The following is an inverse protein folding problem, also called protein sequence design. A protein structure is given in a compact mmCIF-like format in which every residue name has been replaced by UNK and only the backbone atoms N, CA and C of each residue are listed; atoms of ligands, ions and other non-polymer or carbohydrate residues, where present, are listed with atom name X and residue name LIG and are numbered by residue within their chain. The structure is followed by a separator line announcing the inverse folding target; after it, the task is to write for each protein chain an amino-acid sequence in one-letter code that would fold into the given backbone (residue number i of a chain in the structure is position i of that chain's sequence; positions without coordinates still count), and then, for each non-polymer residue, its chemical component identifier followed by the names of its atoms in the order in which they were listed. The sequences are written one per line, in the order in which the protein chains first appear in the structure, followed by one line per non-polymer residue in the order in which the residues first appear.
data_IF_546204664028
#
_entry.id   IF_546204664028
#
_cell.length_a   1.000
_cell.length_b   1.000
_cell.length_c   1.000
_cell.angle_alpha   90.00
_cell.angle_beta   90.00
_cell.angle_gamma   90.00
#
_symmetry.space_group_name_H-M   'P 1'
#
loop_
_entity.id
_entity.type
_entity.pdbx_description
1 polymer ?
#
# COMPACT_ATOMS: atom_id res chain seq x y z
N UNK A 1 23.00 3.35 -9.08
CA UNK A 1 22.35 3.59 -7.50
C UNK A 1 22.12 4.79 -7.95
N UNK A 2 21.22 5.74 -9.10
CA UNK A 2 20.60 6.73 -8.65
C UNK A 2 19.13 6.64 -8.20
N UNK A 3 18.80 7.27 -7.40
CA UNK A 3 17.16 7.26 -6.62
C UNK A 3 16.86 9.20 -7.36
N UNK A 4 15.36 8.64 -7.81
CA UNK A 4 14.97 9.61 -8.17
C UNK A 4 13.11 9.73 -7.78
N UNK A 5 13.11 10.54 -6.84
CA UNK A 5 11.25 11.13 -7.09
C UNK A 5 10.89 11.79 -8.02
N UNK A 6 9.54 11.32 -8.63
CA UNK A 6 9.00 12.21 -9.43
C UNK A 6 7.21 11.94 -9.44
N UNK A 7 6.95 13.17 -9.64
CA UNK A 7 5.14 13.03 -10.02
C UNK A 7 4.31 11.68 -10.47
N UNK A 8 3.66 11.08 -9.75
CA UNK A 8 2.77 10.30 -10.44
C UNK A 8 1.93 10.37 -11.94
N UNK A 9 1.21 11.86 -11.93
CA UNK A 9 1.03 12.88 -12.90
C UNK A 9 1.60 12.06 -14.84
N UNK A 10 0.97 11.56 -15.35
CA UNK A 10 1.51 10.84 -16.43
C UNK A 10 1.86 9.29 -15.95
N UNK A 11 2.08 8.96 -15.04
CA UNK A 11 2.59 7.63 -14.58
C UNK A 11 2.07 6.33 -14.10
N UNK A 12 1.00 6.67 -14.43
CA UNK A 12 -0.72 5.19 -14.15
C UNK A 12 0.60 3.99 -13.72
N UNK A 13 0.85 3.69 -15.60
CA UNK A 13 1.69 2.25 -15.65
C UNK A 13 2.62 1.70 -14.02
N UNK A 14 3.63 2.74 -13.79
CA UNK A 14 4.29 2.67 -12.99
C UNK A 14 3.67 2.65 -11.19
N UNK A 15 2.24 3.47 -11.11
CA UNK A 15 1.93 3.54 -9.89
C UNK A 15 0.60 1.69 -9.66
N UNK A 16 0.23 1.45 -10.81
CA UNK A 16 -0.16 0.76 -11.17
C UNK A 16 0.60 -0.77 -11.00
N UNK A 17 1.92 -1.09 -11.07
CA UNK A 17 3.11 -1.57 -10.77
C UNK A 17 3.28 -1.97 -9.14
N UNK A 18 3.34 -1.13 -8.69
CA UNK A 18 3.54 -0.49 -7.08
C UNK A 18 2.26 -0.92 -6.31
N UNK A 19 1.26 -0.77 -6.70
CA UNK A 19 -0.15 -0.70 -5.61
C UNK A 19 -1.09 -1.59 -5.80
N UNK A 20 -1.16 -1.83 -7.60
CA UNK A 20 -1.92 -2.74 -8.46
C UNK A 20 -2.04 -3.67 -7.93
N UNK A 21 -3.29 -4.70 -8.26
CA UNK A 21 -3.23 -6.50 -8.04
C UNK A 21 -2.63 -7.11 -8.95
N UNK A 22 -1.96 -7.73 -8.92
CA UNK A 22 -1.37 -8.91 -10.10
C UNK A 22 -2.69 -9.91 -10.83
N UNK A 23 -3.95 -9.71 -10.19
CA UNK A 23 -5.12 -10.28 -10.95
C UNK A 23 -5.93 -8.88 -11.34
N UNK A 24 -6.10 -8.59 -13.01
CA UNK A 24 -6.84 -7.02 -12.79
C UNK A 24 -8.15 -6.65 -12.45
N UNK A 25 -8.70 -7.83 -11.76
CA UNK A 25 -10.42 -8.15 -12.03
C UNK A 25 -10.10 -8.04 -10.21
N UNK A 26 -9.39 -7.86 -9.13
CA UNK A 26 -9.18 -7.80 -8.05
C UNK A 26 -8.89 -6.76 -7.53
N UNK A 27 -10.15 -5.73 -6.50
CA UNK A 27 -10.03 -4.56 -5.84
C UNK A 27 -8.89 -4.64 -4.95
N UNK A 28 -8.23 -3.53 -5.30
CA UNK A 28 -7.11 -3.52 -4.55
C UNK A 28 -6.84 -2.04 -3.56
N UNK A 29 -5.93 -2.11 -2.87
CA UNK A 29 -5.99 -1.07 -1.56
C UNK A 29 -4.92 0.06 -2.48
N UNK A 30 -5.87 0.72 -3.73
CA UNK A 30 -5.90 2.26 -4.31
C UNK A 30 -6.02 3.06 -3.37
N UNK A 31 -4.79 3.51 -2.54
CA UNK A 31 -5.05 4.99 -1.48
C UNK A 31 -5.96 6.00 -1.88
N UNK A 32 -7.22 5.80 -1.88
CA UNK A 32 -8.23 6.40 -1.82
C UNK A 32 -8.85 7.10 -1.08
N UNK A 33 -9.13 6.86 0.22
CA UNK A 33 -9.90 7.10 0.93
C UNK A 33 -9.47 8.50 1.95
N UNK A 34 -8.24 9.04 1.15
CA UNK A 34 -8.03 10.27 1.93
C UNK A 34 -8.08 11.49 0.40
N UNK A 35 -8.46 11.14 -0.43
CA UNK A 35 -8.28 11.63 -1.88
C UNK A 35 -10.36 11.92 -1.64
N UNK A 36 -10.96 10.33 -2.34
CA UNK A 36 -12.35 10.29 -2.95
C UNK A 36 -12.82 8.85 -2.02
N UNK A 37 -13.40 8.39 -0.90
CA UNK A 37 -14.01 7.12 -0.15
C UNK A 37 -15.79 6.61 -1.11
N UNK A 38 -15.76 7.45 -2.02
CA UNK A 38 -16.89 7.30 -2.65
C UNK A 38 -16.98 5.96 -3.92
N UNK A 39 -15.69 6.11 -4.63
CA UNK A 39 -15.62 5.00 -5.67
C UNK A 39 -15.59 3.57 -4.99
N UNK A 40 -16.20 2.49 -6.08
CA UNK A 40 -16.51 0.83 -5.57
C UNK A 40 -15.08 0.36 -5.31
N UNK A 41 -15.02 -0.53 -5.09
CA UNK A 41 -13.69 -1.30 -5.01
C UNK A 41 -12.94 -1.68 -6.55
N UNK A 42 -13.87 -1.80 -7.51
CA UNK A 42 -13.48 -2.69 -8.35
C UNK A 42 -13.20 -1.54 -9.68
N UNK A 43 -13.69 -0.08 -8.93
CA UNK A 43 -13.34 1.08 -9.98
C UNK A 43 -12.54 2.25 -9.57
N UNK A 44 -11.86 2.00 -8.53
CA UNK A 44 -10.44 2.15 -7.85
C UNK A 44 -9.62 2.21 -8.96
N UNK A 45 -9.10 1.47 -10.06
CA UNK A 45 -8.02 1.58 -10.75
C UNK A 45 -8.41 2.72 -11.84
N UNK A 46 -9.50 2.64 -12.41
CA UNK A 46 -10.09 3.89 -13.20
C UNK A 46 -10.10 5.42 -12.95
N UNK A 47 -10.30 4.99 -11.74
CA UNK A 47 -10.37 6.33 -10.80
C UNK A 47 -8.97 7.07 -11.07
N UNK A 48 -7.93 5.88 -9.95
CA UNK A 48 -6.71 6.41 -9.83
C UNK A 48 -5.88 6.93 -11.42
N UNK A 49 -6.22 6.03 -12.88
CA UNK A 49 -5.99 6.32 -13.60
C UNK A 49 -6.20 7.75 -14.54
N UNK A 50 -6.97 8.28 -14.16
CA UNK A 50 -7.80 9.48 -14.29
C UNK A 50 -7.01 10.63 -13.24
N UNK A 51 -7.43 10.39 -12.29
CA UNK A 51 -6.10 11.15 -11.37
C UNK A 51 -4.64 11.33 -11.77
N UNK A 52 -3.95 10.38 -12.18
CA UNK A 52 -2.86 11.20 -12.87
C UNK A 52 -2.60 11.02 -14.09
N UNK A 53 -3.52 11.31 -14.93
CA UNK A 53 -3.71 12.46 -16.26
C UNK A 53 -3.54 14.28 -16.03
N UNK A 54 -3.97 14.35 -14.55
CA UNK A 54 -3.54 16.02 -13.86
C UNK A 54 -2.64 16.21 -12.94
N UNK A 55 -2.48 17.70 -12.70
CA UNK A 55 -2.22 17.85 -11.83
C UNK A 55 -3.24 18.26 -10.75
N UNK A 56 -3.15 17.52 -9.13
CA UNK A 56 -1.86 17.40 -8.49
C UNK A 56 -1.52 15.94 -8.89
N UNK A 57 -2.32 15.19 -8.93
CA UNK A 57 -1.53 13.84 -9.26
C UNK A 57 -1.86 12.99 -8.02
N UNK A 58 -2.00 11.75 -7.64
CA UNK A 58 -1.80 10.63 -6.92
C UNK A 58 -0.29 10.69 -5.99
N UNK A 59 0.53 11.89 -5.45
CA UNK A 59 1.68 11.96 -4.87
C UNK A 59 2.34 11.81 -5.85
N UNK A 60 3.64 10.73 -5.28
CA UNK A 60 4.86 10.92 -5.99
C UNK A 60 5.22 9.17 -5.91
N UNK A 61 6.41 8.65 -6.82
CA UNK A 61 7.15 7.29 -6.90
C UNK A 61 8.32 7.30 -7.00
N UNK A 62 9.00 6.97 -6.31
CA UNK A 62 10.76 6.39 -6.50
C UNK A 62 10.71 5.77 -7.61
N UNK A 63 12.09 5.81 -8.01
CA UNK A 63 12.81 5.00 -9.20
C UNK A 63 14.42 4.82 -8.77
N UNK A 64 14.94 4.08 -9.08
CA UNK A 64 16.43 3.55 -8.71
C UNK A 64 16.32 2.87 -9.82
N UNK A 65 17.45 3.68 -10.41
CA UNK A 65 18.22 3.75 -11.97
C UNK A 65 17.38 3.06 -12.80
N UNK A 66 16.18 4.33 -12.67
CA UNK A 66 15.30 4.59 -13.63
C UNK A 66 14.18 3.62 -14.24
N UNK A 67 14.34 2.78 -12.95
CA UNK A 67 12.82 2.01 -12.84
C UNK A 67 12.05 2.07 -11.52
N UNK A 68 11.02 1.92 -11.50
CA UNK A 68 9.74 2.13 -10.09
C UNK A 68 10.53 1.47 -9.09
N UNK A 69 11.06 1.60 -7.86
CA UNK A 69 11.22 1.14 -6.79
C UNK A 69 10.15 -0.21 -5.77
N UNK A 70 10.37 -1.16 -6.71
CA UNK A 70 9.85 -2.33 -6.03
C UNK A 70 10.37 -3.26 -5.17
N UNK A 71 10.41 -3.40 -4.40
CA UNK A 71 11.10 -3.83 -2.71
C UNK A 71 11.92 -4.81 -3.10
N UNK A 72 11.08 -6.20 -4.11
CA UNK A 72 11.87 -7.45 -3.90
C UNK A 72 13.21 -7.68 -5.53
N UNK A 73 12.56 -6.34 -6.08
CA UNK A 73 13.05 -6.52 -7.35
C UNK A 73 14.47 -5.40 -7.43
N UNK A 74 14.46 -5.04 -6.53
CA UNK A 74 16.05 -3.90 -6.03
C UNK A 74 16.55 -4.14 -4.61
N UNK A 75 16.63 -5.48 -4.68
CA UNK A 75 17.80 -6.27 -3.31
C UNK A 75 17.13 -5.97 -1.95
N UNK A 76 15.88 -5.87 -2.06
CA UNK A 76 15.14 -5.58 -0.30
C UNK A 76 14.85 -7.33 -0.63
N UNK A 77 15.62 -7.90 0.87
CA UNK A 77 15.34 -9.38 1.11
C UNK A 77 14.03 -9.38 2.53
N UNK A 78 13.74 -7.87 3.00
CA UNK A 78 12.75 -7.74 3.97
C UNK A 78 11.35 -7.09 3.71
N UNK A 79 10.31 -7.10 3.92
CA UNK A 79 9.19 -6.27 3.82
C UNK A 79 8.97 -6.42 5.24
N UNK A 80 8.97 -4.92 5.84
CA UNK A 80 7.95 -4.33 7.39
C UNK A 80 6.47 -4.18 7.18
N UNK A 81 5.63 -4.29 7.84
CA UNK A 81 4.64 -3.97 7.79
C UNK A 81 4.08 -3.49 9.28
N UNK A 82 3.38 -2.61 9.77
CA UNK A 82 2.54 -2.39 10.50
C UNK A 82 1.46 -2.00 10.66
N UNK A 83 0.58 -3.21 10.90
CA UNK A 83 -0.95 -3.88 11.09
C UNK A 83 -1.25 -3.81 12.47
N UNK A 84 -2.56 -3.74 12.36
CA UNK A 84 -3.43 -3.61 13.94
C UNK A 84 -3.73 -5.03 14.55
N UNK A 85 -3.34 -4.85 15.64
CA UNK A 85 -4.18 -5.77 16.35
C UNK A 85 -5.77 -5.86 16.09
N UNK A 86 -6.46 -7.29 15.91
CA UNK A 86 -7.96 -6.92 16.21
C UNK A 86 -8.59 -7.77 16.81
N UNK A 87 -7.50 -8.96 17.38
CA UNK A 87 -8.13 -10.48 18.08
C UNK A 87 -9.21 -10.92 16.86
N UNK A 88 -9.18 -10.59 16.17
CA UNK A 88 -10.37 -11.45 15.70
C UNK A 88 -11.75 -10.77 15.33
N UNK A 89 -11.61 -9.59 15.63
CA UNK A 89 -12.50 -8.37 15.87
C UNK A 89 -12.61 -7.41 14.38
N UNK A 90 -13.45 -6.61 14.08
CA UNK A 90 -13.17 -5.63 13.05
C UNK A 90 -13.04 -4.37 14.03
N UNK A 91 -12.47 -4.09 12.91
CA UNK A 91 -11.63 -2.27 12.56
C UNK A 91 -12.31 -1.62 11.81
N UNK A 92 -13.09 -0.39 12.51
CA UNK A 92 -13.41 0.93 11.91
C UNK A 92 -12.58 1.10 10.24
N UNK A 93 -13.92 1.82 9.79
CA UNK A 93 -13.14 2.02 7.84
C UNK A 93 -12.20 2.65 8.16
N UNK A 94 -12.27 3.81 8.79
CA UNK A 94 -10.90 4.81 8.82
C UNK A 94 -9.69 4.62 8.91
N UNK A 95 -9.71 3.32 10.26
CA UNK A 95 -8.50 3.03 10.82
C UNK A 95 -8.06 1.45 10.33
N UNK A 96 -9.18 1.10 9.22
CA UNK A 96 -8.38 -0.38 8.31
C UNK A 96 -7.27 0.04 7.68
N UNK A 97 -7.07 1.02 6.82
CA UNK A 97 -5.80 1.16 5.76
C UNK A 97 -4.74 0.49 6.78
N UNK A 98 -4.08 0.50 7.30
CA UNK A 98 -2.68 0.05 7.85
C UNK A 98 -3.05 -1.01 8.22
N UNK A 99 -3.93 -2.15 7.65
CA UNK A 99 -4.31 -3.56 7.41
C UNK A 99 -4.54 -4.18 9.47
N UNK A 100 -4.92 -5.43 9.17
CA UNK A 100 -4.56 -6.60 10.33
C UNK A 100 -3.90 -7.36 10.34
N UNK A 101 -3.22 -7.76 11.46
CA UNK A 101 -1.95 -8.91 11.59
C UNK A 101 -2.56 -10.26 11.28
N UNK A 102 -4.29 -10.69 11.52
CA UNK A 102 -4.79 -11.71 10.41
C UNK A 102 -4.16 -11.79 8.98
N UNK A 103 -4.64 -10.39 8.25
CA UNK A 103 -4.17 -10.81 7.20
C UNK A 103 -2.75 -10.35 6.37
N UNK A 104 -1.79 -9.70 7.38
CA UNK A 104 -0.70 -10.27 7.18
C UNK A 104 -0.07 -11.29 7.32
N UNK A 105 -0.22 -11.97 8.50
CA UNK A 105 -0.04 -13.64 8.39
C UNK A 105 -0.85 -14.65 7.45
N UNK A 106 -1.44 -14.21 6.84
CA UNK A 106 -2.20 -14.83 5.73
C UNK A 106 -1.12 -14.73 4.58
N UNK A 107 -0.29 -13.61 4.48
CA UNK A 107 0.35 -13.24 3.48
C UNK A 107 2.08 -13.62 3.60
N UNK A 108 1.93 -14.37 5.13
CA UNK A 108 3.52 -15.01 5.08
C UNK A 108 4.71 -13.78 5.71
N UNK A 109 3.81 -12.83 6.58
CA UNK A 109 4.58 -12.26 7.50
C UNK A 109 4.65 -12.60 9.01
N UNK A 110 5.32 -12.90 9.68
CA UNK A 110 5.41 -12.80 10.86
C UNK A 110 5.90 -11.84 11.69
N UNK A 111 5.13 -11.97 12.84
CA UNK A 111 5.42 -10.80 14.14
C UNK A 111 6.63 -10.69 14.75
N UNK A 112 6.84 -9.37 14.42
CA UNK A 112 8.42 -9.43 15.30
C UNK A 112 8.63 -8.55 16.83
N UNK A 113 8.08 -7.47 16.67
CA UNK A 113 7.82 -6.64 18.04
C UNK A 113 6.14 -6.12 18.18
N UNK A 114 5.66 -5.62 19.50
CA UNK A 114 4.78 -5.11 19.96
C UNK A 114 5.54 -3.43 19.86
N UNK A 115 4.81 -2.73 18.69
CA UNK A 115 4.64 -1.08 19.49
C UNK A 115 3.98 -0.40 19.84
N UNK A 116 4.30 0.79 20.56
CA UNK A 116 3.39 1.30 20.91
C UNK A 116 2.87 2.42 20.18
N UNK A 117 2.52 2.15 18.75
CA UNK A 117 1.36 2.73 17.67
C UNK A 117 0.39 2.55 18.47
N UNK A 118 -0.78 2.58 17.55
CA UNK A 118 -1.55 2.87 17.46
C UNK A 118 -2.71 3.10 16.70
N UNK A 119 -4.17 2.09 16.12
CA UNK A 119 -4.83 2.47 14.77
C UNK A 119 -6.18 2.38 15.14
N UNK A 120 -7.29 3.06 15.55
CA UNK A 120 -8.24 3.02 15.67
C UNK A 120 -8.46 2.22 17.17
N UNK A 121 -7.61 2.89 18.00
CA UNK A 121 -7.31 2.42 19.85
C UNK A 121 -6.45 0.96 19.50
N UNK A 122 -6.33 0.40 18.89
CA UNK A 122 -5.60 -0.99 18.45
C UNK A 122 -4.39 -0.81 18.64
N UNK A 123 -3.19 -1.79 18.76
CA UNK A 123 -1.93 -1.76 19.24
C UNK A 123 -1.40 -2.24 17.79
N UNK A 124 -0.22 -1.58 17.08
CA UNK A 124 -0.17 -2.13 15.62
C UNK A 124 1.42 -3.02 16.03
N UNK A 125 1.68 -3.87 15.42
CA UNK A 125 2.48 -4.70 15.82
C UNK A 125 3.41 -4.36 14.36
N UNK A 126 4.70 -4.39 14.49
CA UNK A 126 6.02 -4.63 13.49
C UNK A 126 6.14 -5.94 12.92
N UNK A 127 5.58 -6.61 11.65
CA UNK A 127 5.21 -7.73 10.98
C UNK A 127 6.23 -7.88 9.61
N UNK A 128 6.84 -8.65 9.99
CA UNK A 128 8.25 -9.14 8.56
C UNK A 128 7.83 -9.94 7.63
N UNK A 129 8.44 -9.71 6.54
CA UNK A 129 8.50 -10.84 5.93
C UNK A 129 9.80 -10.92 4.93
N UNK A 130 10.07 -12.22 4.71
CA UNK A 130 11.43 -12.16 3.65
C UNK A 130 11.17 -12.26 2.35
N UNK A 131 11.95 -11.51 1.54
CA UNK A 131 11.78 -11.51 -0.37
C UNK A 131 11.99 -12.64 -1.02
#
# INVERSE_FOLDING_TARGET
MSIEVLSAVGRFADVAEVVGTKNPGAGACWCMSYRDSRPANAERPGYMARECETEPGPGVLAYVDGEVAHAAAHGATVVEGYPAETQGERIDSISGYVGTTALFEAHGFERVIETSAHAGHRTRWLMRREL
#
